data_IF_328105172734
#
_entry.id   IF_328105172734
#
_cell.length_a   1.000
_cell.length_b   1.000
_cell.length_c   1.000
_cell.angle_alpha   90.00
_cell.angle_beta   90.00
_cell.angle_gamma   90.00
#
_symmetry.space_group_name_H-M   'P 1'
#
loop_
_entity.id
_entity.type
_entity.pdbx_description
1 polymer ?
#
# COMPACT_ATOMS: atom_id res chain seq x y z
N UNK A 1 -50.76 -25.76 -41.81
CA UNK A 1 -49.63 -25.18 -42.23
C UNK A 1 -49.42 -24.07 -40.95
N UNK A 2 -50.10 -22.71 -41.19
CA UNK A 2 -49.50 -21.93 -41.13
C UNK A 2 -49.01 -21.31 -39.26
N UNK A 3 -49.97 -22.19 -38.30
CA UNK A 3 -49.60 -22.29 -36.79
C UNK A 3 -48.63 -22.91 -36.63
N UNK A 4 -47.84 -23.46 -37.26
CA UNK A 4 -46.80 -24.70 -36.97
C UNK A 4 -45.50 -23.82 -37.65
N UNK A 5 -45.62 -22.87 -38.80
CA UNK A 5 -44.20 -21.94 -38.81
C UNK A 5 -44.64 -20.85 -37.76
N UNK A 6 -45.74 -20.02 -37.22
CA UNK A 6 -45.44 -19.23 -36.63
C UNK A 6 -44.93 -19.64 -35.35
N UNK A 7 -45.16 -20.70 -34.97
CA UNK A 7 -44.75 -21.33 -33.46
C UNK A 7 -43.08 -21.03 -33.61
N UNK A 8 -42.64 -21.57 -34.60
CA UNK A 8 -41.50 -21.79 -34.81
C UNK A 8 -40.71 -20.82 -34.71
N UNK A 9 -41.06 -19.16 -35.36
CA UNK A 9 -40.57 -17.95 -35.39
C UNK A 9 -40.49 -17.51 -33.82
N UNK A 10 -41.32 -17.51 -33.15
CA UNK A 10 -41.72 -16.97 -32.10
C UNK A 10 -40.97 -18.27 -31.07
N UNK A 11 -40.43 -19.43 -30.90
CA UNK A 11 -39.54 -20.05 -30.83
C UNK A 11 -37.97 -19.87 -31.21
N UNK A 12 -37.60 -19.24 -32.02
CA UNK A 12 -36.38 -18.44 -32.43
C UNK A 12 -35.98 -17.44 -32.02
N UNK A 13 -37.18 -16.30 -31.87
CA UNK A 13 -37.42 -15.13 -31.46
C UNK A 13 -36.68 -15.00 -30.06
N UNK A 14 -37.34 -16.08 -29.41
CA UNK A 14 -37.53 -16.33 -27.55
C UNK A 14 -35.85 -16.89 -27.38
N UNK A 15 -35.12 -17.43 -28.15
CA UNK A 15 -33.68 -17.86 -28.35
C UNK A 15 -32.92 -16.63 -28.10
N UNK A 16 -32.91 -15.86 -29.09
CA UNK A 16 -32.37 -14.59 -29.57
C UNK A 16 -32.52 -13.89 -28.17
N UNK A 17 -33.52 -13.92 -27.99
CA UNK A 17 -33.83 -12.63 -26.25
C UNK A 17 -32.95 -13.16 -25.14
N UNK A 18 -32.96 -14.62 -24.94
CA UNK A 18 -32.87 -15.22 -24.04
C UNK A 18 -31.37 -14.87 -23.89
N UNK A 19 -30.19 -15.17 -25.09
CA UNK A 19 -29.01 -15.24 -25.49
C UNK A 19 -28.97 -13.58 -25.18
N UNK A 20 -29.37 -13.08 -25.91
CA UNK A 20 -28.78 -11.11 -25.31
C UNK A 20 -29.06 -10.46 -23.88
N UNK A 21 -29.89 -11.58 -23.22
CA UNK A 21 -30.13 -10.86 -21.62
C UNK A 21 -29.32 -11.58 -20.87
N UNK A 22 -28.79 -13.09 -21.48
CA UNK A 22 -27.37 -13.54 -20.43
C UNK A 22 -25.97 -13.08 -21.31
N UNK A 23 -25.71 -12.41 -22.54
CA UNK A 23 -24.73 -11.51 -22.74
C UNK A 23 -24.59 -10.86 -22.27
N UNK A 24 -25.69 -9.52 -21.87
CA UNK A 24 -25.88 -8.28 -21.14
C UNK A 24 -25.30 -8.66 -19.61
N UNK A 25 -25.95 -9.59 -19.10
CA UNK A 25 -25.35 -9.92 -17.44
C UNK A 25 -23.96 -10.42 -17.28
N UNK A 26 -23.73 -10.93 -18.34
CA UNK A 26 -21.98 -11.15 -18.36
C UNK A 26 -20.94 -10.16 -18.60
N UNK A 27 -21.51 -9.32 -19.59
CA UNK A 27 -20.48 -8.12 -19.87
C UNK A 27 -21.19 -7.06 -18.15
N UNK A 28 -22.04 -7.30 -17.71
CA UNK A 28 -22.12 -5.93 -16.54
C UNK A 28 -21.29 -6.93 -15.31
N UNK A 29 -21.71 -8.57 -15.33
CA UNK A 29 -20.81 -8.78 -14.24
C UNK A 29 -19.07 -8.65 -14.38
N UNK A 30 -18.55 -8.26 -15.37
CA UNK A 30 -17.57 -8.40 -15.88
C UNK A 30 -16.52 -6.80 -15.79
N UNK A 31 -17.83 -5.90 -16.18
CA UNK A 31 -17.35 -4.60 -15.85
C UNK A 31 -17.41 -4.53 -14.30
N UNK A 32 -18.72 -4.76 -13.37
CA UNK A 32 -18.79 -4.85 -12.08
C UNK A 32 -17.28 -5.64 -11.75
N UNK A 33 -16.44 -6.76 -11.54
CA UNK A 33 -15.36 -7.81 -11.17
C UNK A 33 -14.43 -6.40 -11.83
N UNK A 34 -14.44 -5.86 -12.69
CA UNK A 34 -13.19 -4.93 -13.28
C UNK A 34 -12.91 -3.94 -12.13
N UNK A 35 -14.18 -2.95 -12.04
CA UNK A 35 -14.14 -2.21 -11.05
C UNK A 35 -13.78 -2.34 -9.40
N UNK A 36 -14.29 -3.90 -8.97
CA UNK A 36 -13.35 -4.25 -8.28
C UNK A 36 -12.59 -4.26 -8.02
N UNK A 37 -11.82 -5.11 -8.82
CA UNK A 37 -10.69 -5.44 -9.03
C UNK A 37 -9.54 -3.78 -9.15
N UNK A 38 -10.21 -3.03 -9.83
CA UNK A 38 -10.12 -1.36 -10.08
C UNK A 38 -9.44 -0.88 -8.51
N UNK A 39 -10.43 -1.06 -7.79
CA UNK A 39 -10.49 -0.47 -6.17
C UNK A 39 -9.56 -1.46 -5.10
N UNK A 40 -9.54 -2.58 -5.01
CA UNK A 40 -8.50 -3.49 -4.95
C UNK A 40 -7.10 -3.33 -4.77
N UNK A 41 -6.56 -3.18 -6.61
CA UNK A 41 -5.27 -2.92 -7.19
C UNK A 41 -5.18 -1.04 -7.12
N UNK A 42 -5.93 -0.42 -6.88
CA UNK A 42 -5.54 1.04 -6.59
C UNK A 42 -4.50 1.23 -5.42
N UNK A 43 -3.54 1.30 -5.17
CA UNK A 43 -2.86 2.05 -4.44
C UNK A 43 -3.46 2.86 -3.90
N UNK A 44 -3.51 2.34 -2.52
CA UNK A 44 -3.66 3.59 -1.46
C UNK A 44 -2.28 3.99 -0.39
N UNK A 45 -1.52 4.06 -1.00
CA UNK A 45 -0.23 4.41 -0.50
C UNK A 45 -0.17 5.34 0.01
N UNK A 46 0.03 6.27 0.75
CA UNK A 46 0.37 7.60 1.03
C UNK A 46 1.92 7.97 0.91
N UNK A 47 1.74 9.10 -0.33
CA UNK A 47 2.83 9.70 -1.01
C UNK A 47 4.14 10.55 0.12
N UNK A 48 5.18 10.73 -0.38
CA UNK A 48 5.91 11.57 0.52
C UNK A 48 5.62 12.86 1.34
N UNK A 49 5.03 13.32 0.67
CA UNK A 49 4.29 14.99 0.50
C UNK A 49 3.21 14.44 1.93
N UNK A 50 2.56 13.43 1.49
CA UNK A 50 1.51 13.12 2.50
C UNK A 50 1.82 12.56 3.79
N UNK A 51 2.70 11.61 3.79
CA UNK A 51 3.39 11.06 5.00
C UNK A 51 3.80 12.51 6.00
N UNK A 52 4.77 13.68 5.09
CA UNK A 52 5.36 14.41 5.89
C UNK A 52 4.13 15.33 6.57
N UNK A 53 3.07 15.65 5.90
CA UNK A 53 2.06 15.95 6.72
C UNK A 53 1.50 15.24 7.28
N UNK A 54 1.11 14.11 7.20
CA UNK A 54 0.67 13.12 8.25
C UNK A 54 1.43 13.21 9.93
N UNK A 55 2.95 12.90 9.63
CA UNK A 55 3.94 13.18 11.03
C UNK A 55 3.29 14.78 11.40
N UNK A 56 3.54 15.23 10.48
CA UNK A 56 3.35 17.04 11.20
C UNK A 56 2.05 17.63 12.04
N UNK A 57 1.37 17.10 11.40
CA UNK A 57 -0.31 17.13 11.80
C UNK A 57 -0.61 16.34 12.72
N UNK A 58 0.11 15.32 13.10
CA UNK A 58 -0.35 14.36 14.64
C UNK A 58 0.75 13.73 15.61
N UNK A 59 1.88 14.48 15.50
CA UNK A 59 3.16 14.26 16.03
C UNK A 59 2.99 14.30 17.64
N UNK A 60 2.64 14.82 18.63
CA UNK A 60 1.77 14.94 20.03
C UNK A 60 1.58 13.03 19.42
N UNK A 61 0.88 12.94 19.12
CA UNK A 61 -0.22 11.44 19.32
C UNK A 61 1.19 10.56 18.51
N UNK A 62 1.65 10.64 17.52
CA UNK A 62 2.56 10.01 17.03
C UNK A 62 3.82 9.41 18.08
N UNK A 63 3.99 10.91 18.87
CA UNK A 63 5.16 10.02 20.03
C UNK A 63 4.31 9.43 21.29
N UNK A 64 3.36 10.21 21.65
CA UNK A 64 2.29 8.79 22.84
C UNK A 64 2.22 7.76 22.23
N UNK A 65 1.95 7.19 21.12
CA UNK A 65 1.86 5.92 20.41
C UNK A 65 3.45 5.56 20.75
N UNK A 66 4.50 5.95 20.18
CA UNK A 66 6.14 5.60 19.62
C UNK A 66 6.54 5.14 21.27
N UNK A 67 6.17 6.49 22.39
CA UNK A 67 6.52 5.53 23.73
C UNK A 67 5.81 4.94 24.74
N UNK A 68 4.47 4.39 24.25
CA UNK A 68 4.00 3.27 24.57
C UNK A 68 4.20 1.92 25.08
N UNK A 69 3.67 1.06 26.02
CA UNK A 69 4.65 -0.41 26.27
C UNK A 69 4.29 -1.15 25.26
N UNK A 70 3.22 -0.93 24.11
CA UNK A 70 2.55 -1.47 23.21
C UNK A 70 2.58 -0.90 22.15
N UNK A 71 3.13 0.23 21.01
CA UNK A 71 3.02 0.68 20.54
C UNK A 71 2.00 0.16 18.82
N UNK A 72 2.51 -1.74 19.03
CA UNK A 72 1.55 -2.31 17.90
C UNK A 72 -0.04 -2.59 18.44
N UNK A 73 -0.33 -2.10 19.60
CA UNK A 73 -1.46 -2.41 20.28
C UNK A 73 -2.20 -1.10 19.85
N UNK A 74 -2.17 0.08 19.81
CA UNK A 74 -2.11 1.42 19.89
C UNK A 74 -3.41 1.39 18.59
N UNK A 75 -4.20 2.28 18.59
CA UNK A 75 -5.44 2.71 17.33
C UNK A 75 -4.27 3.39 16.39
N UNK A 76 -4.61 3.20 15.05
CA UNK A 76 -3.43 3.71 13.82
C UNK A 76 -4.50 4.87 13.61
N UNK A 77 -3.26 5.80 13.36
CA UNK A 77 -3.69 7.16 12.55
C UNK A 77 -4.31 6.24 11.49
N UNK A 78 -5.18 7.72 10.44
CA UNK A 78 -5.76 7.41 9.73
C UNK A 78 -4.50 7.54 8.40
N UNK A 79 -4.62 6.49 7.47
CA UNK A 79 -3.38 6.71 6.46
C UNK A 79 -1.79 5.20 6.84
N UNK A 80 -2.28 5.39 8.29
CA UNK A 80 -1.48 3.97 8.59
C UNK A 80 -1.74 2.36 8.66
N UNK A 81 -1.15 1.85 8.03
CA UNK A 81 -1.71 0.37 7.67
C UNK A 81 -1.25 -0.59 8.47
N UNK A 82 -0.11 -0.03 9.23
CA UNK A 82 0.35 -1.10 10.46
C UNK A 82 1.43 -0.22 11.38
N UNK A 83 1.80 -0.81 12.70
CA UNK A 83 2.55 -0.52 13.33
C UNK A 83 3.09 -1.70 13.90
N UNK A 84 4.57 -1.52 13.86
CA UNK A 84 5.67 -2.61 14.03
C UNK A 84 6.41 -1.77 15.51
N UNK A 85 7.14 -3.27 16.18
CA UNK A 85 8.44 -2.45 17.14
C UNK A 85 9.59 -3.50 16.30
N UNK A 86 10.48 -3.14 15.87
CA UNK A 86 12.05 -3.66 15.28
C UNK A 86 13.14 -2.99 16.10
N UNK A 87 13.82 -3.74 16.68
CA UNK A 87 15.03 -3.38 17.72
C UNK A 87 15.10 -1.81 18.28
N UNK A 88 13.99 -2.04 18.70
CA UNK A 88 13.92 -0.72 19.81
C UNK A 88 13.27 0.92 18.41
N UNK A 89 12.72 0.36 17.18
CA UNK A 89 12.61 1.42 16.14
C UNK A 89 10.84 0.94 16.17
N UNK A 90 10.15 2.21 16.31
CA UNK A 90 8.86 1.63 15.99
C UNK A 90 8.43 2.30 14.42
N UNK A 91 7.95 1.04 13.59
CA UNK A 91 7.63 1.56 12.14
C UNK A 91 6.28 1.87 11.75
N UNK A 92 5.69 3.32 11.21
CA UNK A 92 4.46 2.94 10.87
C UNK A 92 4.21 3.17 9.26
N UNK A 93 3.92 1.89 9.21
CA UNK A 93 4.06 1.37 7.50
C UNK A 93 2.79 1.87 7.00
N UNK A 94 2.93 2.51 5.52
CA UNK A 94 1.72 3.35 4.93
C UNK A 94 0.88 2.48 3.91
N UNK A 95 1.95 1.79 3.34
CA UNK A 95 1.37 1.28 2.15
C UNK A 95 2.69 0.67 1.61
N UNK A 96 2.26 0.11 0.08
CA UNK A 96 3.31 0.01 -1.27
C UNK A 96 2.55 -0.28 -2.03
N UNK A 97 3.61 0.07 -3.28
CA UNK A 97 2.63 -0.40 -4.78
C UNK A 97 3.97 -1.14 -5.51
N UNK A 98 3.48 -1.60 -6.43
CA UNK A 98 4.04 -2.30 -7.49
C UNK A 98 3.69 -4.12 -7.22
N UNK A 99 4.46 -5.07 -8.07
CA UNK A 99 4.50 -6.32 -8.24
C UNK A 99 5.76 -7.03 -8.36
N UNK A 100 5.88 -7.85 -7.60
CA UNK A 100 7.13 -9.07 -7.47
C UNK A 100 8.16 -8.35 -7.06
N UNK A 101 9.31 -8.04 -8.29
CA UNK A 101 10.50 -7.43 -8.01
C UNK A 101 10.36 -6.18 -8.15
N UNK A 102 9.54 -5.74 -8.36
CA UNK A 102 9.19 -4.05 -8.35
C UNK A 102 8.23 -3.36 -7.51
N UNK A 103 8.48 -4.17 -6.36
CA UNK A 103 7.81 -3.94 -5.26
C UNK A 103 8.16 -2.50 -4.59
N UNK A 104 7.38 -0.85 -3.80
CA UNK A 104 8.18 -0.47 -2.85
C UNK A 104 6.86 -0.46 -1.87
N UNK A 105 7.82 0.23 -1.19
CA UNK A 105 7.44 0.13 0.55
C UNK A 105 7.70 1.55 1.07
N UNK A 106 6.14 2.11 1.59
CA UNK A 106 6.31 3.59 2.11
C UNK A 106 5.84 3.78 3.84
N UNK A 107 6.46 4.62 4.44
CA UNK A 107 6.01 5.16 5.73
C UNK A 107 7.19 5.32 6.36
N UNK A 108 6.98 5.89 7.68
CA UNK A 108 7.39 6.19 8.32
C UNK A 108 8.15 5.82 9.74
N UNK A 109 9.20 6.36 10.48
CA UNK A 109 9.58 5.16 11.94
C UNK A 109 10.14 6.36 12.72
N UNK A 110 10.16 5.93 13.81
CA UNK A 110 10.48 7.14 15.43
C UNK A 110 11.34 6.59 15.96
N UNK A 111 12.29 7.21 16.15
CA UNK A 111 13.47 6.36 16.61
C UNK A 111 13.83 7.62 17.65
N UNK A 112 14.26 7.74 19.34
CA UNK A 112 14.36 8.51 20.54
C UNK A 112 15.58 9.12 20.43
N UNK A 113 16.34 8.31 19.93
CA UNK A 113 18.38 8.58 19.88
C UNK A 113 17.85 9.42 18.73
N UNK A 114 17.37 9.84 17.93
CA UNK A 114 17.24 10.96 16.92
C UNK A 114 17.97 10.76 15.56
N UNK A 115 18.56 9.50 15.62
CA UNK A 115 19.40 8.72 14.97
C UNK A 115 18.75 7.66 13.44
N UNK A 116 19.31 8.26 12.17
CA UNK A 116 18.47 7.32 10.92
C UNK A 116 18.70 5.79 11.71
N UNK A 117 18.10 4.94 11.18
CA UNK A 117 18.16 3.59 10.99
C UNK A 117 18.66 2.48 10.15
N UNK A 118 19.96 1.83 10.37
CA UNK A 118 20.31 0.85 9.25
C UNK A 118 19.94 0.01 9.92
N UNK A 119 19.54 -0.22 11.16
CA UNK A 119 19.03 -1.81 11.77
C UNK A 119 17.78 -2.09 11.22
N UNK A 120 16.68 -1.22 10.88
CA UNK A 120 15.67 -1.56 10.14
C UNK A 120 15.64 -1.29 8.60
N UNK A 121 16.50 -1.03 7.96
CA UNK A 121 17.33 -2.07 6.74
C UNK A 121 17.73 -3.42 6.97
N UNK A 122 18.25 -3.72 7.77
CA UNK A 122 19.49 -4.54 7.57
C UNK A 122 18.34 -5.52 7.99
N UNK A 123 17.08 -5.72 8.66
CA UNK A 123 16.60 -6.28 9.15
C UNK A 123 15.33 -6.95 8.08
N UNK A 124 15.18 -6.11 6.79
CA UNK A 124 14.91 -6.25 5.82
C UNK A 124 15.46 -7.13 4.94
N UNK A 125 16.83 -6.44 4.35
CA UNK A 125 17.49 -6.74 3.28
C UNK A 125 18.76 -7.68 3.49
N UNK A 126 18.87 -8.61 5.30
CA UNK A 126 19.50 -9.22 5.14
C UNK A 126 20.64 -8.60 5.62
N UNK A 127 21.59 -7.68 4.87
CA UNK A 127 22.96 -7.40 5.37
C UNK A 127 23.04 -5.82 6.16
N UNK A 128 24.13 -6.11 6.64
CA UNK A 128 24.64 -4.67 7.15
C UNK A 128 24.83 -3.80 6.33
N UNK A 129 24.66 -2.61 6.18
CA UNK A 129 24.87 -1.71 5.38
C UNK A 129 25.35 -0.20 6.39
N UNK A 130 25.99 0.30 5.83
CA UNK A 130 25.94 1.47 6.06
C UNK A 130 25.17 2.84 5.05
N UNK A 131 24.37 3.57 5.61
CA UNK A 131 23.90 4.40 5.51
C UNK A 131 24.72 5.96 5.04
N UNK A 132 24.25 5.93 3.56
CA UNK A 132 24.89 7.14 2.78
C UNK A 132 24.14 8.53 3.12
N UNK A 133 24.71 9.00 2.95
CA UNK A 133 23.95 10.82 2.83
C UNK A 133 23.71 10.85 1.32
N UNK A 134 22.66 11.46 0.90
CA UNK A 134 21.69 11.20 -0.14
C UNK A 134 20.97 12.16 -0.14
N UNK A 135 20.76 13.82 -1.08
CA UNK A 135 20.10 14.75 -1.02
C UNK A 135 20.07 14.61 0.30
N UNK A 136 18.57 15.47 0.83
CA UNK A 136 18.43 15.76 2.20
C UNK A 136 18.01 14.20 3.15
N UNK A 137 18.53 13.24 2.88
CA UNK A 137 18.33 12.20 3.64
C UNK A 137 19.37 11.14 3.38
N UNK A 138 19.49 9.73 3.70
CA UNK A 138 20.14 8.75 3.07
C UNK A 138 19.99 7.47 2.51
N UNK A 139 20.77 7.27 2.23
CA UNK A 139 20.56 5.67 1.35
C UNK A 139 21.01 4.52 1.62
N UNK A 140 20.86 3.06 1.51
CA UNK A 140 21.10 1.96 1.24
C UNK A 140 21.18 1.27 -0.24
N UNK A 141 22.22 1.00 -0.75
CA UNK A 141 22.06 -0.08 -2.02
C UNK A 141 22.54 -0.86 -1.59
N UNK A 142 21.85 -2.57 -2.36
CA UNK A 142 22.42 -3.72 -1.91
C UNK A 142 21.72 -4.40 -3.11
N UNK A 143 22.87 -4.47 -4.43
CA UNK A 143 21.96 -5.10 -5.55
C UNK A 143 21.25 -4.14 -6.26
N UNK A 144 20.04 -4.01 -6.93
CA UNK A 144 19.11 -3.59 -7.60
C UNK A 144 17.99 -3.05 -6.17
N UNK A 145 18.41 -3.59 -5.02
CA UNK A 145 17.27 -3.21 -3.87
C UNK A 145 17.88 -1.92 -3.23
N UNK A 146 16.97 -0.55 -3.15
CA UNK A 146 17.50 0.38 -2.64
C UNK A 146 16.28 1.12 -1.38
N UNK A 147 16.86 1.29 -0.11
CA UNK A 147 16.24 1.61 0.63
C UNK A 147 16.57 3.16 0.93
N UNK A 148 15.46 4.01 1.17
CA UNK A 148 15.76 5.72 1.15
C UNK A 148 15.06 6.18 2.63
N UNK A 149 15.77 7.20 3.14
CA UNK A 149 15.42 7.45 4.61
C UNK A 149 15.94 8.89 4.59
N UNK A 150 14.65 9.96 4.94
CA UNK A 150 15.03 10.67 5.53
C UNK A 150 14.69 11.87 6.87
N UNK A 151 14.79 12.55 7.62
CA UNK A 151 14.35 13.24 8.61
C UNK A 151 13.56 13.98 8.60
N UNK A 152 11.99 13.48 9.36
CA UNK A 152 10.77 15.01 9.15
C UNK A 152 11.09 15.91 10.79
N UNK A 153 12.06 14.82 11.24
CA UNK A 153 12.45 15.75 12.47
C UNK A 153 11.44 15.43 13.92
N UNK A 154 12.08 15.99 15.18
CA UNK A 154 11.30 15.04 16.35
C UNK A 154 11.27 13.60 16.49
N UNK A 155 12.83 13.33 15.58
CA UNK A 155 12.90 11.28 15.96
C UNK A 155 11.73 10.60 14.85
N UNK A 156 11.42 11.32 14.19
CA UNK A 156 10.41 11.02 12.88
C UNK A 156 11.28 10.54 11.88
N UNK A 157 11.34 9.58 10.75
CA UNK A 157 12.17 9.52 9.56
C UNK A 157 11.30 9.04 8.96
N UNK A 158 10.87 9.11 7.54
CA UNK A 158 10.11 9.26 6.35
C UNK A 158 11.40 8.27 5.50
N UNK A 159 10.25 6.48 4.95
CA UNK A 159 11.21 5.94 4.43
C UNK A 159 10.89 5.43 3.16
N UNK A 160 11.04 5.23 2.14
CA UNK A 160 11.06 4.30 1.12
C UNK A 160 11.69 2.70 0.70
N UNK A 161 11.33 1.78 0.69
CA UNK A 161 12.27 0.90 -0.01
C UNK A 161 11.92 0.01 -1.38
N UNK A 162 12.26 0.21 -2.15
CA UNK A 162 12.42 -0.67 -3.55
C UNK A 162 13.05 -1.83 -3.65
N UNK A 163 12.32 -2.95 -4.28
CA UNK A 163 12.77 -4.50 -4.31
C UNK A 163 12.84 -4.70 -5.94
#
# INVERSE_FOLDING_TARGET
>A
MAKRIMKKKEAVAMRGYKKHQFLTAILVFAVALAGVCYFYLKDNSLNKEQIFALVENNREQLVEIACSDAPQAAKRPLGVRKIAVVDGTVDFYCGGSGVGSETAYYGFYYRADGMPDAVFCAARFGAAADLQPEGEGFVIRIGENVYYTQPIGGGFYYYEAHF
#
